data_IF_150177020751
#
_entry.id   IF_150177020751
#
_cell.length_a   1.000
_cell.length_b   1.000
_cell.length_c   1.000
_cell.angle_alpha   90.00
_cell.angle_beta   90.00
_cell.angle_gamma   90.00
#
_symmetry.space_group_name_H-M   'P 1'
#
loop_
_entity.id
_entity.type
_entity.pdbx_description
1 polymer ?
#
# COMPACT_ATOMS: atom_id res chain seq x y z
N UNK A 1 -17.68 21.01 -2.18
CA UNK A 1 -17.47 20.21 -0.59
C UNK A 1 -18.45 21.53 -0.05
N UNK A 2 -17.46 22.75 0.79
CA UNK A 2 -18.09 23.40 1.70
C UNK A 2 -19.18 24.55 0.84
N UNK A 3 -18.42 25.74 -0.05
CA UNK A 3 -19.01 26.48 -0.43
C UNK A 3 -20.42 25.76 -1.29
N UNK A 4 -20.73 25.00 -2.11
CA UNK A 4 -21.63 24.25 -2.71
C UNK A 4 -22.65 23.24 -2.20
N UNK A 5 -22.04 22.53 -1.39
CA UNK A 5 -22.70 21.36 -0.47
C UNK A 5 -22.98 22.12 1.15
N UNK A 6 -22.22 23.25 1.51
CA UNK A 6 -22.20 23.16 2.84
C UNK A 6 -22.03 22.00 3.71
N UNK A 7 -21.14 21.45 3.28
CA UNK A 7 -20.23 20.01 3.94
C UNK A 7 -18.63 20.22 4.03
N UNK A 8 -18.33 20.78 5.76
CA UNK A 8 -17.17 21.05 6.33
C UNK A 8 -16.40 19.48 5.71
N UNK A 9 -15.18 19.37 4.90
CA UNK A 9 -14.39 18.10 4.60
C UNK A 9 -13.84 17.96 6.08
N UNK A 10 -13.82 15.97 6.20
CA UNK A 10 -13.13 15.59 7.15
C UNK A 10 -11.80 15.13 6.47
N UNK A 11 -11.32 13.96 7.08
CA UNK A 11 -9.97 13.66 6.72
C UNK A 11 -9.73 12.62 5.77
N UNK A 12 -11.23 12.19 5.64
CA UNK A 12 -11.82 10.82 5.23
C UNK A 12 -11.94 11.32 3.58
N UNK A 13 -12.91 12.51 3.81
CA UNK A 13 -13.31 13.29 2.42
C UNK A 13 -12.11 13.60 1.76
N UNK A 14 -10.60 14.03 2.47
CA UNK A 14 -9.88 14.41 1.69
C UNK A 14 -9.17 13.12 1.13
N UNK A 15 -8.88 12.21 1.87
CA UNK A 15 -8.55 10.51 1.51
C UNK A 15 -9.39 9.67 0.50
N UNK A 16 -10.31 10.45 0.06
CA UNK A 16 -11.17 9.79 -0.85
C UNK A 16 -10.92 10.30 -2.27
N UNK A 17 -10.12 11.94 -2.12
CA UNK A 17 -9.99 12.55 -3.50
C UNK A 17 -8.43 12.18 -3.71
N UNK A 18 -7.41 11.67 -2.42
CA UNK A 18 -6.48 11.56 -2.91
C UNK A 18 -6.92 10.18 -3.80
N UNK A 19 -7.22 9.14 -3.34
CA UNK A 19 -7.64 7.76 -4.01
C UNK A 19 -8.22 7.88 -5.34
N UNK A 20 -9.48 8.90 -5.57
CA UNK A 20 -10.18 9.22 -6.79
C UNK A 20 -8.46 9.70 -7.71
N UNK A 21 -7.96 11.04 -7.62
CA UNK A 21 -6.80 11.07 -8.59
C UNK A 21 -5.73 10.03 -8.44
N UNK A 22 -5.39 9.68 -7.69
CA UNK A 22 -4.36 8.64 -8.01
C UNK A 22 -4.88 7.44 -8.29
N UNK A 23 -5.79 6.78 -8.28
CA UNK A 23 -6.40 5.38 -9.45
C UNK A 23 -6.53 6.04 -11.07
N UNK A 24 -6.89 7.33 -10.87
CA UNK A 24 -7.41 7.85 -12.23
C UNK A 24 -6.26 8.36 -13.20
N UNK A 25 -4.94 8.39 -12.20
CA UNK A 25 -3.42 8.64 -12.95
C UNK A 25 -3.19 9.88 -13.15
N UNK A 26 -3.92 10.80 -12.55
CA UNK A 26 -3.97 12.41 -11.88
C UNK A 26 -2.87 12.02 -11.01
N UNK A 27 -1.56 12.32 -11.08
CA UNK A 27 -0.67 11.85 -9.80
C UNK A 27 -0.19 13.20 -9.50
N UNK A 28 0.23 13.80 -10.57
CA UNK A 28 0.35 15.31 -10.70
C UNK A 28 -0.36 16.29 -9.51
N UNK A 29 -1.89 16.29 -10.20
CA UNK A 29 -2.55 16.67 -9.49
C UNK A 29 -3.22 16.18 -7.97
N UNK A 30 -2.69 14.67 -7.64
CA UNK A 30 -3.21 14.26 -6.57
C UNK A 30 -1.87 15.44 -5.35
N UNK A 31 -0.60 15.29 -6.32
CA UNK A 31 0.45 15.62 -4.97
C UNK A 31 0.21 17.24 -4.68
N UNK A 32 -0.96 18.08 -5.61
CA UNK A 32 -0.83 19.26 -5.63
C UNK A 32 -2.25 19.37 -5.13
N UNK A 33 -3.22 18.28 -4.71
CA UNK A 33 -4.32 18.47 -3.92
C UNK A 33 -3.65 18.54 -2.39
N UNK A 34 -2.86 17.30 -2.10
CA UNK A 34 -2.05 17.14 -0.65
C UNK A 34 -1.56 18.08 -0.53
N UNK A 35 -1.00 18.96 -1.15
CA UNK A 35 -0.24 20.33 -0.59
C UNK A 35 -1.21 21.64 -0.42
N UNK A 36 -2.33 21.92 -1.02
CA UNK A 36 -3.29 22.82 -0.49
C UNK A 36 -4.48 21.83 0.36
N UNK A 37 -4.18 20.84 0.93
CA UNK A 37 -5.12 20.32 2.04
C UNK A 37 -4.64 21.10 3.16
N UNK A 38 -5.33 21.38 3.82
CA UNK A 38 -5.58 22.19 5.86
C UNK A 38 -5.05 21.21 6.33
N UNK A 39 -4.66 20.24 6.17
CA UNK A 39 -4.14 19.06 7.24
C UNK A 39 -2.73 17.90 6.45
N UNK A 40 -2.39 17.56 6.89
CA UNK A 40 -1.42 16.25 6.63
C UNK A 40 -2.97 14.81 6.05
N UNK A 41 -2.49 14.22 4.97
CA UNK A 41 -2.94 13.31 4.87
C UNK A 41 -2.46 12.19 5.81
N UNK A 42 -3.33 11.13 5.95
CA UNK A 42 -3.60 9.63 6.93
C UNK A 42 -2.07 8.80 6.48
N UNK A 43 -2.52 7.57 7.16
CA UNK A 43 -1.21 6.77 6.20
C UNK A 43 -1.83 5.67 5.09
N UNK A 44 -3.45 6.10 5.62
CA UNK A 44 -4.00 5.13 4.20
C UNK A 44 -3.76 6.24 2.74
N UNK A 45 -4.21 7.38 2.80
CA UNK A 45 -3.97 8.48 1.77
C UNK A 45 -2.35 8.89 1.29
N UNK A 46 -1.47 8.25 2.11
CA UNK A 46 -0.46 8.24 1.66
C UNK A 46 0.19 6.86 0.91
N UNK A 47 -0.03 5.83 1.27
CA UNK A 47 -0.35 4.17 0.83
C UNK A 47 -0.76 4.08 -0.53
N UNK A 48 -2.05 4.96 -0.79
CA UNK A 48 -2.77 4.94 -1.98
C UNK A 48 -1.71 5.93 -2.68
N UNK A 49 -1.26 6.78 -2.65
CA UNK A 49 -0.76 7.70 -3.38
C UNK A 49 0.38 6.59 -3.99
N UNK A 50 1.18 5.96 -2.96
CA UNK A 50 2.58 5.60 -3.02
C UNK A 50 1.88 4.12 -4.08
N UNK A 51 1.14 3.39 -3.97
CA UNK A 51 0.78 2.25 -4.56
C UNK A 51 0.23 2.82 -5.95
N UNK A 52 -0.35 3.82 -6.20
CA UNK A 52 -0.46 4.63 -7.30
C UNK A 52 0.95 4.51 -8.25
N UNK A 53 1.33 5.28 -7.51
CA UNK A 53 2.86 6.11 -8.32
C UNK A 53 3.58 4.44 -8.41
N UNK A 54 3.89 3.39 -8.14
CA UNK A 54 4.17 1.98 -8.12
C UNK A 54 3.95 1.63 -9.54
N UNK A 55 2.81 1.35 -9.72
CA UNK A 55 1.33 1.02 -10.69
C UNK A 55 1.91 1.65 -11.74
N UNK A 56 1.92 3.06 -11.93
CA UNK A 56 2.68 4.14 -13.09
C UNK A 56 4.20 4.39 -13.42
N UNK A 57 4.86 3.72 -12.49
CA UNK A 57 6.64 3.90 -12.51
C UNK A 57 6.45 5.42 -11.97
N UNK A 58 6.06 6.33 -11.83
CA UNK A 58 6.12 7.49 -11.25
C UNK A 58 6.87 7.82 -9.95
N UNK A 59 8.40 7.47 -10.56
CA UNK A 59 9.53 7.74 -8.96
C UNK A 59 9.41 8.88 -8.21
N UNK A 60 9.24 9.75 -8.76
CA UNK A 60 9.53 11.16 -7.98
C UNK A 60 8.88 11.29 -7.04
N UNK A 61 7.01 11.11 -7.42
CA UNK A 61 5.54 11.26 -6.17
C UNK A 61 6.09 9.96 -5.60
N UNK A 62 6.44 8.79 -6.36
CA UNK A 62 6.53 8.10 -5.36
C UNK A 62 6.95 7.79 -4.05
N UNK A 63 8.85 7.86 -4.02
CA UNK A 63 9.74 8.69 -3.32
C UNK A 63 8.62 9.68 -2.00
N UNK A 64 8.69 10.87 -2.67
CA UNK A 64 7.55 11.77 -1.54
C UNK A 64 6.62 11.43 -0.90
N UNK A 65 6.21 10.19 -1.20
CA UNK A 65 4.96 9.92 -0.64
C UNK A 65 5.53 8.36 0.20
N UNK A 66 6.77 8.13 -0.07
CA UNK A 66 6.94 6.72 0.79
C UNK A 66 7.67 7.97 1.88
N UNK A 67 8.28 8.74 1.59
CA UNK A 67 8.98 9.42 2.63
C UNK A 67 8.08 9.79 3.64
N UNK A 68 6.93 10.65 3.43
CA UNK A 68 6.17 10.89 3.97
C UNK A 68 5.16 10.05 4.71
N UNK A 69 5.42 8.89 4.50
CA UNK A 69 4.29 7.98 4.70
C UNK A 69 5.26 6.92 6.17
N UNK A 70 6.39 7.17 5.86
CA UNK A 70 7.84 7.20 6.87
C UNK A 70 7.97 7.60 7.92
N UNK A 71 7.69 8.89 7.75
CA UNK A 71 7.87 10.11 8.87
C UNK A 71 6.84 9.57 9.51
N UNK A 72 5.03 9.70 8.85
CA UNK A 72 4.30 9.44 9.64
C UNK A 72 4.06 8.44 10.47
N UNK A 73 4.97 7.02 9.78
CA UNK A 73 4.14 5.83 10.78
C UNK A 73 5.80 4.87 10.08
N UNK A 74 6.76 4.96 10.61
CA UNK A 74 8.16 4.48 10.80
C UNK A 74 8.04 3.26 10.23
N UNK A 75 7.68 2.52 11.22
CA UNK A 75 6.75 0.61 10.88
C UNK A 75 5.85 0.19 10.33
N UNK A 76 5.52 1.30 9.48
CA UNK A 76 4.62 0.84 8.36
C UNK A 76 4.90 -0.26 7.17
N UNK A 77 4.40 -1.01 6.68
CA UNK A 77 5.35 -1.78 5.93
C UNK A 77 5.35 -1.50 4.37
N UNK A 78 3.95 -0.82 4.21
CA UNK A 78 3.82 -0.57 2.86
C UNK A 78 5.09 0.63 2.40
N UNK A 79 5.02 1.78 3.04
CA UNK A 79 5.95 2.43 2.74
C UNK A 79 7.48 1.55 1.88
N UNK A 80 7.76 0.85 2.63
CA UNK A 80 9.14 0.21 2.44
C UNK A 80 8.81 -1.00 1.57
N UNK A 81 7.94 -1.77 1.18
CA UNK A 81 7.26 -2.76 0.35
C UNK A 81 6.93 -1.98 -0.90
N UNK A 82 6.41 -1.18 -1.33
CA UNK A 82 5.87 -0.58 -2.09
C UNK A 82 7.36 0.38 -3.11
N UNK A 83 7.95 1.18 -2.29
CA UNK A 83 9.12 1.85 -2.42
C UNK A 83 10.34 0.91 -2.71
N UNK A 84 10.91 -0.72 -2.31
CA UNK A 84 11.70 -1.09 -2.93
C UNK A 84 11.15 -1.48 -4.18
N UNK A 85 9.82 -1.78 -4.29
CA UNK A 85 9.35 -2.39 -5.65
C UNK A 85 9.27 -2.05 -6.72
N UNK A 86 9.72 -0.22 -6.42
CA UNK A 86 9.94 0.31 -7.69
C UNK A 86 11.36 0.78 -7.57
N UNK A 87 12.07 0.53 -6.92
CA UNK A 87 14.07 0.62 -7.04
C UNK A 87 14.14 -0.45 -7.62
N UNK A 88 13.34 -1.38 -7.22
CA UNK A 88 13.83 -2.92 -8.07
C UNK A 88 13.24 -3.01 -9.77
N UNK A 89 12.04 -2.62 -9.94
CA UNK A 89 11.80 -2.03 -11.05
C UNK A 89 12.68 -0.97 -12.16
N UNK A 90 13.51 -0.50 -11.49
CA UNK A 90 14.58 0.53 -11.98
C UNK A 90 16.25 -0.42 -11.74
N UNK A 91 16.06 -1.39 -10.97
CA UNK A 91 17.26 -1.98 -11.01
C UNK A 91 18.44 -1.60 -9.88
N UNK A 92 17.55 -0.59 -9.42
CA UNK A 92 18.64 -0.03 -8.16
C UNK A 92 18.62 -1.17 -7.11
N UNK A 93 19.54 -2.15 -7.20
CA UNK A 93 19.91 -3.01 -5.74
C UNK A 93 20.16 -2.31 -5.08
N UNK A 94 21.06 -1.30 -4.75
CA UNK A 94 21.37 -0.76 -3.94
C UNK A 94 20.47 -0.14 -2.99
N UNK A 95 19.69 0.62 -3.32
CA UNK A 95 18.50 1.39 -2.65
C UNK A 95 17.67 0.06 -2.18
N UNK A 96 17.32 -1.13 -2.86
CA UNK A 96 16.54 -2.33 -2.28
C UNK A 96 17.20 -2.56 -1.85
N UNK A 97 18.62 -2.49 -1.71
CA UNK A 97 19.19 -3.59 -0.24
C UNK A 97 19.52 -2.61 1.22
N UNK A 98 19.06 -1.45 1.06
CA UNK A 98 19.35 -0.14 1.28
C UNK A 98 17.68 -0.32 2.53
N UNK A 99 16.94 -0.40 1.99
CA UNK A 99 15.52 -0.07 2.46
C UNK A 99 15.34 -1.90 2.91
N UNK A 100 15.61 -3.15 2.54
CA UNK A 100 15.26 -4.16 2.91
C UNK A 100 16.07 -4.02 4.12
N UNK A 101 17.34 -3.67 4.62
CA UNK A 101 17.85 -3.73 5.84
C UNK A 101 17.77 -2.63 6.82
N UNK A 102 16.73 -1.64 6.25
CA UNK A 102 16.31 -0.83 7.13
C UNK A 102 14.73 -1.34 7.77
N UNK A 103 14.47 -2.16 7.08
CA UNK A 103 12.82 -3.37 7.79
C UNK A 103 13.59 -3.96 8.22
N UNK A 104 14.75 -4.69 7.77
CA UNK A 104 15.04 -5.83 9.29
C UNK A 104 15.63 -5.10 10.84
N UNK A 105 16.30 -3.90 10.21
CA UNK A 105 16.87 -3.65 11.52
C UNK A 105 15.44 -2.50 12.65
N UNK A 106 14.40 -2.32 11.72
CA UNK A 106 13.21 -1.85 12.43
C UNK A 106 12.48 -3.02 12.69
N UNK A 107 12.38 -4.27 12.67
CA UNK A 107 11.70 -5.50 12.98
C UNK A 107 10.18 -5.02 11.87
N UNK A 108 10.24 -4.67 10.98
CA UNK A 108 9.05 -4.29 9.90
C UNK A 108 9.37 -5.57 8.82
N UNK A 109 7.88 -6.00 8.91
CA UNK A 109 7.68 -7.49 8.56
C UNK A 109 6.78 -7.31 7.46
N UNK A 110 6.76 -7.70 5.92
CA UNK A 110 5.27 -8.20 5.10
C UNK A 110 4.61 -8.92 5.66
N UNK A 111 3.15 -8.94 6.25
CA UNK A 111 1.98 -9.89 6.46
C UNK A 111 2.39 -10.42 5.23
N UNK A 112 2.07 -11.90 5.01
CA UNK A 112 1.75 -12.57 3.98
C UNK A 112 0.30 -12.73 3.70
N UNK A 113 0.13 -12.30 2.32
CA UNK A 113 -1.55 -12.39 1.63
C UNK A 113 -1.65 -13.83 2.59
N UNK A 114 -3.39 -13.57 3.28
CA UNK A 114 -3.71 -14.96 3.23
C UNK A 114 -5.33 -14.33 3.16
N UNK A 115 -6.08 -15.78 2.73
CA UNK A 115 -7.30 -15.78 2.18
C UNK A 115 -7.55 -16.58 3.80
N UNK A 116 -9.27 -16.86 3.58
CA UNK A 116 -9.99 -17.81 4.64
C UNK A 116 -11.48 -18.07 4.39
N UNK A 117 -11.68 -19.03 4.77
CA UNK A 117 -13.27 -19.54 4.70
C UNK A 117 -13.68 -20.18 5.33
N UNK A 118 -14.83 -20.03 5.73
CA UNK A 118 -15.31 -20.54 7.04
C UNK A 118 -16.14 -21.84 6.69
N UNK A 119 -16.31 -23.03 7.00
CA UNK A 119 -16.34 -24.44 6.50
C UNK A 119 -16.87 -25.21 7.94
N UNK A 120 -18.24 -26.12 8.27
CA UNK A 120 -18.80 -26.55 9.56
C UNK A 120 -17.93 -25.81 10.88
N UNK A 121 -18.43 -24.67 10.80
CA UNK A 121 -17.86 -23.69 11.90
C UNK A 121 -16.62 -23.64 12.43
N UNK A 122 -15.41 -24.11 11.32
CA UNK A 122 -14.04 -23.48 11.45
C UNK A 122 -13.72 -22.62 10.42
N UNK A 123 -12.94 -22.07 11.00
CA UNK A 123 -12.07 -20.91 10.35
C UNK A 123 -10.98 -21.86 9.68
N UNK A 124 -10.27 -21.68 8.43
CA UNK A 124 -9.48 -22.38 7.86
C UNK A 124 -8.68 -21.21 6.63
N UNK A 125 -7.27 -21.00 7.40
CA UNK A 125 -6.51 -19.47 6.86
C UNK A 125 -5.25 -20.51 5.76
N UNK A 126 -5.70 -19.87 4.82
CA UNK A 126 -4.09 -19.71 3.31
C UNK A 126 -3.46 -18.80 3.42
N UNK A 127 -2.15 -19.11 3.76
CA UNK A 127 -1.26 -18.22 3.38
C UNK A 127 -0.16 -18.86 2.28
N UNK A 128 -0.49 -17.66 1.40
CA UNK A 128 0.35 -18.14 0.19
C UNK A 128 2.14 -18.70 -0.03
N UNK A 129 2.18 -18.43 1.33
CA UNK A 129 3.96 -19.03 1.95
C UNK A 129 3.33 -20.26 2.83
N UNK A 130 2.14 -20.67 3.12
CA UNK A 130 1.71 -21.50 3.88
C UNK A 130 1.93 -23.07 3.19
N UNK A 131 3.08 -23.86 4.03
CA UNK A 131 3.21 -25.48 3.25
C UNK A 131 2.68 -26.17 4.24
N UNK A 132 2.10 -26.14 5.73
CA UNK A 132 1.64 -26.99 6.52
C UNK A 132 0.42 -27.21 6.71
N UNK A 133 -0.36 -26.65 5.93
CA UNK A 133 -2.06 -27.00 6.06
C UNK A 133 -2.24 -28.37 4.91
N UNK A 134 -2.33 -29.18 5.30
CA UNK A 134 -3.08 -30.28 4.61
C UNK A 134 -4.22 -30.04 3.40
N UNK A 135 -5.07 -28.95 3.67
CA UNK A 135 -5.97 -28.52 2.97
C UNK A 135 -5.55 -27.97 2.03
N UNK A 136 -4.60 -27.57 1.42
CA UNK A 136 -4.38 -26.33 0.02
C UNK A 136 -3.88 -27.72 -1.06
N UNK A 137 -3.52 -28.85 -0.59
CA UNK A 137 -3.21 -30.03 -1.76
C UNK A 137 -4.27 -30.42 -2.15
N UNK A 138 -5.72 -30.44 -1.59
CA UNK A 138 -7.23 -31.75 -1.55
C UNK A 138 -7.88 -30.26 -3.09
N UNK A 139 -7.73 -29.01 -2.52
CA UNK A 139 -8.63 -27.43 -3.43
C UNK A 139 -8.00 -27.54 -4.82
N UNK A 140 -6.69 -27.57 -4.51
CA UNK A 140 -6.02 -27.26 -5.85
C UNK A 140 -5.62 -28.37 -7.12
N UNK A 141 -6.47 -29.45 -6.96
CA UNK A 141 -6.93 -30.76 -7.63
C UNK A 141 -7.91 -31.00 -8.37
N UNK A 142 -8.79 -30.06 -7.35
CA UNK A 142 -10.14 -30.28 -7.90
C UNK A 142 -10.30 -28.75 -9.32
N UNK A 143 -9.37 -27.79 -8.97
CA UNK A 143 -9.81 -26.91 -9.89
C UNK A 143 -8.84 -27.02 -11.59
N UNK A 144 -8.60 -28.09 -11.98
CA UNK A 144 -7.89 -28.79 -13.07
C UNK A 144 -8.71 -29.53 -13.93
N UNK A 145 -9.84 -29.88 -13.57
CA UNK A 145 -10.75 -30.87 -14.10
C UNK A 145 -11.76 -29.43 -15.20
#
# INVERSE_FOLDING_TARGET
MVKEHRITPILDHYTCMIDLFSRSGHLVEAKDFIQKMPCTPDAIGWATLLSSCRTRCNMEIGKWAAESLLELDPENPASYVLLTSMYAAKEDWAEVAQLRRAMRDRGVRKEPGCSWIKYKNRVHIFSADDRSSPFQIKYMQNWRN
#
